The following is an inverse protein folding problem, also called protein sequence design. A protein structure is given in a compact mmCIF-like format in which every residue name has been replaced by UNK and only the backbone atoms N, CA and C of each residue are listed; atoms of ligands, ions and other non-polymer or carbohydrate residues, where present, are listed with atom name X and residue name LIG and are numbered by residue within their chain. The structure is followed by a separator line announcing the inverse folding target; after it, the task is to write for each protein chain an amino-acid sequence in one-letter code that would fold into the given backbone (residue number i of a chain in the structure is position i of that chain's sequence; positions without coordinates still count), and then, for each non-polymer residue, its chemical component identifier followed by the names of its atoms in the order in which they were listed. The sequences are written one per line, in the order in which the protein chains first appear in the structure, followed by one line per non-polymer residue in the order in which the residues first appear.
data_IF_595163699179
#
_entry.id   IF_595163699179
#
_cell.length_a   1.000
_cell.length_b   1.000
_cell.length_c   1.000
_cell.angle_alpha   90.00
_cell.angle_beta   90.00
_cell.angle_gamma   90.00
#
_symmetry.space_group_name_H-M   'P 1'
#
loop_
_entity.id
_entity.type
_entity.pdbx_description
1 polymer ?
#
# COMPACT_ATOMS: atom_id res chain seq x y z
N UNK A 1 -6.35 -10.43 6.85
CA UNK A 1 -5.99 -9.13 7.35
C UNK A 1 -4.91 -8.64 6.96
N UNK A 2 -5.32 -6.96 6.90
CA UNK A 2 -4.53 -6.28 6.15
C UNK A 2 -3.67 -5.06 7.29
N UNK A 3 -2.73 -4.99 6.64
CA UNK A 3 -2.01 -3.85 7.84
C UNK A 3 -1.51 -2.60 7.10
N UNK A 4 -1.81 -1.18 7.36
CA UNK A 4 -1.44 -0.06 6.34
C UNK A 4 -0.76 0.42 7.29
N UNK A 5 0.25 1.01 7.20
CA UNK A 5 1.65 2.40 7.92
C UNK A 5 1.93 3.57 6.53
N UNK A 6 1.48 4.19 7.49
CA UNK A 6 2.30 5.61 6.87
C UNK A 6 2.71 6.05 7.85
N UNK A 7 4.27 6.92 6.93
CA UNK A 7 5.39 7.39 7.79
C UNK A 7 5.39 8.76 7.46
N UNK A 8 5.27 9.74 8.15
CA UNK A 8 5.91 11.39 7.68
C UNK A 8 6.99 11.59 7.77
N UNK A 9 7.93 11.74 6.55
CA UNK A 9 9.19 12.17 6.36
C UNK A 9 9.10 13.78 6.22
N UNK A 10 9.49 14.71 7.42
CA UNK A 10 9.95 15.89 7.16
C UNK A 10 11.30 16.39 6.26
N UNK A 11 11.50 16.63 5.01
CA UNK A 11 12.87 17.45 4.96
C UNK A 11 13.19 15.87 3.82
N UNK A 12 12.56 14.67 3.63
CA UNK A 12 12.67 13.89 2.27
C UNK A 12 11.85 13.49 1.37
N UNK A 13 10.85 14.94 1.12
CA UNK A 13 9.68 14.09 0.43
C UNK A 13 8.03 13.52 1.09
N UNK A 14 7.50 13.23 0.08
CA UNK A 14 5.91 13.03 0.64
C UNK A 14 5.91 12.05 1.92
N UNK A 15 4.81 11.40 2.53
CA UNK A 15 4.79 10.47 3.34
C UNK A 15 4.96 9.20 2.51
N UNK A 16 5.86 8.19 3.43
CA UNK A 16 5.97 6.76 3.02
C UNK A 16 4.58 5.99 3.32
N UNK A 17 3.67 5.43 2.06
CA UNK A 17 2.59 4.64 2.64
C UNK A 17 3.10 3.18 2.01
N UNK A 18 2.61 1.88 3.39
CA UNK A 18 2.92 0.67 3.05
C UNK A 18 1.79 -0.04 3.28
N UNK A 19 0.84 -1.13 2.33
CA UNK A 19 0.02 -2.32 2.76
C UNK A 19 0.38 -3.24 2.84
N UNK A 20 0.51 -3.72 3.54
CA UNK A 20 0.85 -5.95 3.73
C UNK A 20 -0.59 -6.39 3.78
N UNK A 21 -1.21 -7.62 3.02
CA UNK A 21 -2.08 -8.09 3.20
C UNK A 21 -1.63 -10.03 3.74
N UNK A 22 -2.35 -10.30 4.62
CA UNK A 22 -1.97 -11.28 5.02
C UNK A 22 -3.35 -12.78 4.88
N UNK A 23 -3.21 -13.86 4.62
CA UNK A 23 -4.22 -14.82 4.47
C UNK A 23 -3.37 -16.47 5.42
N UNK A 24 -3.77 -16.72 6.30
CA UNK A 24 -3.21 -18.43 7.68
C UNK A 24 -1.90 -17.25 7.80
N UNK A 25 -0.75 -16.57 8.17
CA UNK A 25 0.30 -15.73 8.57
C UNK A 25 1.30 -16.18 6.86
N UNK A 26 0.32 -16.11 5.67
CA UNK A 26 0.92 -16.09 4.36
C UNK A 26 0.92 -14.51 4.15
N UNK A 27 1.91 -13.84 3.39
CA UNK A 27 1.49 -12.52 2.75
C UNK A 27 1.52 -13.29 1.53
N UNK A 28 -0.07 -11.99 1.32
CA UNK A 28 -0.02 -12.69 -0.14
C UNK A 28 -0.08 -11.19 -1.09
N UNK A 29 0.00 -10.02 -0.39
CA UNK A 29 -0.29 -8.93 -1.48
C UNK A 29 0.55 -7.68 -0.67
N UNK A 30 1.45 -7.00 -1.40
CA UNK A 30 2.24 -5.80 -0.72
C UNK A 30 2.19 -4.48 -2.12
N UNK A 31 1.91 -3.41 -0.94
CA UNK A 31 2.18 -2.28 -1.71
C UNK A 31 3.27 -1.25 -1.63
N UNK A 32 4.06 -1.00 -1.87
CA UNK A 32 4.79 0.36 -1.19
C UNK A 32 4.84 1.71 -2.02
N UNK A 33 4.49 2.78 -1.65
CA UNK A 33 4.53 4.35 -2.23
C UNK A 33 5.85 4.68 -3.18
N UNK A 34 6.91 4.13 -2.33
CA UNK A 34 8.27 4.22 -2.83
C UNK A 34 8.75 3.88 -3.71
N UNK A 35 7.96 2.45 -4.10
CA UNK A 35 8.53 1.78 -5.25
C UNK A 35 8.87 2.56 -6.39
N UNK A 36 9.91 2.15 -7.17
CA UNK A 36 9.73 2.74 -8.68
C UNK A 36 8.55 3.23 -9.49
N UNK A 37 8.05 1.88 -9.31
CA UNK A 37 6.30 1.54 -9.87
C UNK A 37 5.73 1.28 -8.55
N UNK A 38 4.88 2.25 -8.15
CA UNK A 38 4.11 1.78 -7.19
C UNK A 38 2.61 1.17 -7.48
N UNK A 39 2.82 -0.19 -7.14
CA UNK A 39 1.55 -1.18 -7.35
C UNK A 39 1.36 -1.98 -6.39
N UNK A 40 0.05 -2.49 -6.55
CA UNK A 40 -0.14 -4.30 -5.27
C UNK A 40 0.37 -5.53 -6.23
N UNK A 41 1.73 -5.63 -5.68
CA UNK A 41 1.95 -7.04 -6.01
C UNK A 41 1.32 -8.44 -5.39
N UNK A 42 1.23 -9.35 -6.00
CA UNK A 42 0.96 -10.92 -5.14
C UNK A 42 2.45 -10.87 -4.59
N UNK A 43 1.83 -11.41 -3.21
CA UNK A 43 3.60 -12.13 -2.51
C UNK A 43 2.99 -13.30 -2.03
N UNK A 44 2.27 -14.13 -2.95
CA UNK A 44 1.83 -15.84 -2.49
C UNK A 44 1.68 -16.61 -3.85
N UNK A 45 1.96 -17.93 -4.53
CA UNK A 45 1.89 -18.28 -5.31
C UNK A 45 0.37 -18.41 -5.72
N UNK A 46 -0.93 -18.36 -5.14
CA UNK A 46 -1.96 -18.59 -5.19
C UNK A 46 -2.48 -17.14 -5.82
N UNK A 47 -2.26 -15.78 -4.92
CA UNK A 47 -2.42 -14.99 -5.47
C UNK A 47 -2.10 -14.53 -7.20
N UNK A 48 -0.71 -15.12 -7.96
CA UNK A 48 -0.60 -14.62 -8.96
C UNK A 48 -1.61 -15.28 -9.98
N UNK A 49 -2.19 -16.00 -9.46
CA UNK A 49 -3.70 -16.55 -10.35
C UNK A 49 -4.64 -15.12 -10.88
N UNK A 50 -5.08 -14.10 -9.71
CA UNK A 50 -5.52 -13.15 -10.69
C UNK A 50 -5.41 -12.47 -11.19
N UNK A 51 -5.99 -12.12 -11.83
CA UNK A 51 -6.63 -11.19 -13.15
C UNK A 51 -5.91 -9.78 -12.94
N UNK A 52 -5.27 -9.42 -14.32
CA UNK A 52 -4.83 -7.51 -14.15
C UNK A 52 -5.95 -6.77 -13.19
N UNK A 53 -7.03 -6.84 -13.87
CA UNK A 53 -8.23 -6.28 -13.09
C UNK A 53 -8.28 -6.32 -11.84
N UNK A 54 -8.26 -7.20 -11.23
CA UNK A 54 -7.99 -7.41 -9.64
C UNK A 54 -6.68 -6.72 -8.77
N UNK A 55 -5.37 -6.65 -10.26
CA UNK A 55 -4.45 -6.11 -9.49
C UNK A 55 -4.15 -3.92 -9.57
N UNK A 56 -4.74 -3.94 -10.59
CA UNK A 56 -5.02 -2.53 -10.97
C UNK A 56 -5.96 -2.01 -10.14
N UNK A 57 -7.13 -2.56 -9.46
CA UNK A 57 -8.19 -2.14 -8.65
C UNK A 57 -7.69 -1.87 -7.02
N UNK A 58 -6.98 -3.21 -6.65
CA UNK A 58 -5.78 -2.95 -5.13
C UNK A 58 -4.52 -2.11 -5.38
N UNK A 59 -4.25 -2.12 -6.75
CA UNK A 59 -3.16 -0.97 -6.57
C UNK A 59 -4.31 1.30 -6.59
N UNK A 60 -5.31 1.02 -7.27
CA UNK A 60 -6.01 2.56 -6.95
C UNK A 60 -6.49 2.21 -5.83
N UNK A 61 -7.09 1.40 -5.04
CA UNK A 61 -7.60 1.54 -3.56
C UNK A 61 -6.32 1.44 -2.67
N UNK A 62 -4.67 1.19 -3.06
CA UNK A 62 -3.85 1.50 -2.02
C UNK A 62 -3.31 3.19 -2.11
N UNK A 63 -3.21 3.53 -3.41
CA UNK A 63 -3.23 5.25 -4.08
C UNK A 63 -4.11 5.54 -3.27
N UNK A 64 -5.22 5.70 -2.95
CA UNK A 64 -6.32 5.89 -2.35
C UNK A 64 -6.02 6.12 -0.76
N UNK A 65 -5.47 5.27 -0.58
CA UNK A 65 -5.41 4.77 0.86
C UNK A 65 -4.18 5.81 1.40
N UNK A 66 -2.76 5.94 0.52
CA UNK A 66 -2.10 6.81 0.23
C UNK A 66 -2.49 8.30 0.56
N UNK A 67 -3.03 8.57 -0.31
CA UNK A 67 -3.54 9.74 0.38
C UNK A 67 -4.16 10.27 1.06
N UNK A 68 -5.18 9.43 2.01
CA UNK A 68 -6.02 9.77 2.81
C UNK A 68 -5.29 9.96 3.90
N UNK A 69 -4.23 8.96 4.19
CA UNK A 69 -3.09 9.26 5.03
C UNK A 69 -2.05 10.21 4.95
N UNK A 70 -2.01 10.33 4.27
CA UNK A 70 -1.04 11.86 4.21
C UNK A 70 -1.51 12.84 4.31
N UNK A 71 -3.26 13.04 3.94
CA UNK A 71 -4.02 14.27 4.39
C UNK A 71 -3.98 13.85 6.30
N UNK A 72 -4.21 13.04 6.83
CA UNK A 72 -4.10 12.89 8.62
C UNK A 72 -2.78 13.37 8.65
N UNK A 73 -1.87 12.50 8.35
CA UNK A 73 -0.60 12.53 8.88
C UNK A 73 -0.57 14.32 8.97
N UNK A 74 -0.50 15.11 7.68
CA UNK A 74 -0.73 16.53 8.18
C UNK A 74 -1.68 17.18 8.65
N UNK A 75 -2.73 16.56 9.13
CA UNK A 75 -3.51 17.22 10.11
C UNK A 75 -3.63 16.55 11.55
N UNK A 76 -2.58 15.61 11.87
CA UNK A 76 -2.00 15.11 13.00
C UNK A 76 -0.72 16.16 13.30
N UNK A 77 0.05 16.85 12.63
CA UNK A 77 1.47 17.31 12.81
C UNK A 77 0.70 18.69 13.29
N UNK A 78 -0.52 19.61 13.33
CA UNK A 78 -0.99 20.98 13.65
C UNK A 78 -0.19 21.32 12.10
#
# INVERSE_FOLDING_TARGET
RYFDTAVSRPGRGDSRFIIVGYVDRTQFVRFDSDAASPRAEPRAPWAEREGPEYWDEQTRRAKDNAQTFRVGLRTLRG
#
